data_IF_992467116694
#
_entry.id   IF_992467116694
#
_cell.length_a   1.000
_cell.length_b   1.000
_cell.length_c   1.000
_cell.angle_alpha   90.00
_cell.angle_beta   90.00
_cell.angle_gamma   90.00
#
_symmetry.space_group_name_H-M   'P 1'
#
loop_
_entity.id
_entity.type
_entity.pdbx_description
1 polymer ?
#
# COMPACT_ATOMS: atom_id res chain seq x y z
N UNK A 1 58.28 75.16 -8.03
CA UNK A 1 58.11 74.86 -6.68
C UNK A 1 56.71 74.37 -6.14
N UNK A 2 55.54 74.83 -6.29
CA UNK A 2 54.53 75.23 -6.43
C UNK A 2 53.53 73.93 -7.09
N UNK A 3 54.07 74.13 -7.88
CA UNK A 3 53.44 72.59 -9.23
C UNK A 3 53.63 71.67 -8.47
N UNK A 4 54.82 71.08 -8.28
CA UNK A 4 55.36 69.62 -7.81
C UNK A 4 55.00 69.39 -6.46
N UNK A 5 54.87 70.56 -5.68
CA UNK A 5 53.90 70.12 -4.44
C UNK A 5 52.71 69.78 -4.31
N UNK A 6 51.44 70.53 -5.30
CA UNK A 6 50.18 69.82 -5.43
C UNK A 6 49.89 68.49 -6.18
N UNK A 7 50.73 68.15 -7.09
CA UNK A 7 50.82 66.78 -7.88
C UNK A 7 50.86 65.64 -7.22
N UNK A 8 51.97 65.93 -5.76
CA UNK A 8 52.38 64.62 -4.78
C UNK A 8 51.08 64.89 -3.55
N UNK A 9 50.33 66.02 -3.44
CA UNK A 9 49.23 65.67 -2.80
C UNK A 9 48.26 65.38 -2.90
N UNK A 10 47.66 66.03 -4.43
CA UNK A 10 46.89 64.77 -4.96
C UNK A 10 46.75 63.26 -5.60
N UNK A 11 48.27 62.97 -5.59
CA UNK A 11 48.54 61.41 -6.05
C UNK A 11 48.02 60.82 -4.56
N UNK A 12 49.16 61.48 -3.34
CA UNK A 12 48.52 60.79 -1.83
C UNK A 12 46.90 60.66 -1.98
N UNK A 13 46.25 61.27 -2.05
CA UNK A 13 44.83 61.27 -1.68
C UNK A 13 44.49 60.48 -2.76
N UNK A 14 44.03 60.27 -3.84
CA UNK A 14 43.85 59.01 -4.99
C UNK A 14 44.40 57.72 -4.11
N UNK A 15 45.44 57.57 -4.00
CA UNK A 15 45.99 56.33 -3.37
C UNK A 15 45.75 55.71 -2.04
N UNK A 16 44.94 56.80 -0.75
CA UNK A 16 44.39 56.56 0.31
C UNK A 16 42.90 56.31 -0.06
N UNK A 17 41.87 57.05 -0.93
CA UNK A 17 40.99 56.65 -1.37
C UNK A 17 40.65 55.52 -1.96
N UNK A 18 41.77 54.79 -2.60
CA UNK A 18 41.86 53.39 -3.40
C UNK A 18 42.00 52.68 -2.57
N UNK A 19 42.67 53.09 -1.18
CA UNK A 19 42.52 51.75 -0.54
C UNK A 19 41.76 51.42 0.58
N UNK A 20 41.08 52.61 0.98
CA UNK A 20 39.53 52.71 1.43
C UNK A 20 38.72 51.76 0.82
N UNK A 21 38.75 52.11 -0.46
CA UNK A 21 37.61 51.83 -1.31
C UNK A 21 38.15 50.14 -1.51
N UNK A 22 39.01 49.44 -1.58
CA UNK A 22 39.38 47.96 -1.72
C UNK A 22 38.89 47.22 -0.52
N UNK A 23 39.17 48.38 0.53
CA UNK A 23 39.23 47.59 2.01
C UNK A 23 37.77 47.40 2.24
N UNK A 24 36.64 48.28 2.17
CA UNK A 24 35.58 48.59 1.95
C UNK A 24 34.86 47.31 1.26
N UNK A 25 35.04 46.95 -0.02
CA UNK A 25 34.73 46.56 -0.70
C UNK A 25 35.37 44.55 -0.39
N UNK A 26 36.28 45.02 -0.37
CA UNK A 26 36.65 43.59 0.62
C UNK A 26 36.18 42.85 1.63
N UNK A 27 35.58 44.11 2.71
CA UNK A 27 34.85 43.74 3.91
C UNK A 27 33.38 43.32 3.34
N UNK A 28 33.24 44.54 2.44
CA UNK A 28 31.48 43.82 1.92
C UNK A 28 31.47 41.84 1.60
N UNK A 29 32.55 41.97 0.80
CA UNK A 29 32.83 40.25 0.31
C UNK A 29 32.63 39.54 0.69
N UNK A 30 33.72 39.97 1.66
CA UNK A 30 33.56 38.80 2.90
C UNK A 30 32.61 38.53 3.85
N UNK A 31 31.91 39.54 4.13
CA UNK A 31 30.32 39.25 4.95
C UNK A 31 29.73 38.57 4.06
N UNK A 32 29.64 38.72 2.59
CA UNK A 32 28.35 38.39 1.95
C UNK A 32 29.28 36.91 1.37
N UNK A 33 30.02 36.45 1.24
CA UNK A 33 30.56 35.19 1.50
C UNK A 33 29.98 34.34 2.88
N UNK A 34 30.33 34.92 3.99
CA UNK A 34 29.94 34.37 5.63
C UNK A 34 28.61 33.97 5.22
N UNK A 35 27.66 35.39 4.80
CA UNK A 35 26.14 35.00 5.16
C UNK A 35 25.76 33.96 4.11
N UNK A 36 26.57 33.85 2.84
CA UNK A 36 26.10 33.19 2.17
C UNK A 36 26.62 31.14 2.87
N UNK A 37 27.84 31.35 2.64
CA UNK A 37 27.85 29.71 3.81
C UNK A 37 27.02 29.64 4.66
N UNK A 38 26.61 30.46 5.89
CA UNK A 38 25.81 30.41 7.01
C UNK A 38 24.67 29.67 5.74
N UNK A 39 23.71 30.54 4.94
CA UNK A 39 22.64 30.29 4.77
C UNK A 39 22.55 28.90 3.94
N UNK A 40 23.67 28.92 3.60
CA UNK A 40 23.53 27.24 2.61
C UNK A 40 23.36 25.71 3.53
N UNK A 41 24.18 26.53 4.53
CA UNK A 41 24.45 25.61 5.99
C UNK A 41 23.15 25.04 6.29
N UNK A 42 22.14 26.26 7.15
CA UNK A 42 21.37 26.20 7.72
C UNK A 42 19.97 25.54 6.55
N UNK A 43 19.83 26.07 5.24
CA UNK A 43 19.03 25.29 4.31
C UNK A 43 19.14 23.90 3.84
N UNK A 44 20.60 23.55 3.78
CA UNK A 44 20.59 21.93 3.83
C UNK A 44 20.64 21.30 4.64
N UNK A 45 20.81 21.92 6.03
CA UNK A 45 19.91 20.89 7.00
C UNK A 45 18.81 20.91 7.27
N UNK A 46 18.22 21.80 7.12
CA UNK A 46 16.61 21.94 6.72
C UNK A 46 15.74 21.52 6.29
N UNK A 47 16.09 21.12 4.95
CA UNK A 47 16.07 20.52 3.49
C UNK A 47 15.89 18.75 4.19
N UNK A 48 17.16 18.64 4.93
CA UNK A 48 17.54 16.73 5.04
C UNK A 48 16.22 17.07 5.90
N UNK A 49 16.63 17.44 7.42
CA UNK A 49 15.61 16.81 8.30
C UNK A 49 13.78 16.68 7.75
N UNK A 50 13.50 18.39 7.16
CA UNK A 50 11.72 18.12 6.27
C UNK A 50 11.70 16.93 5.30
N UNK A 51 12.66 16.96 4.46
CA UNK A 51 12.70 15.92 3.60
C UNK A 51 12.83 14.23 4.46
N UNK A 52 13.52 13.74 5.38
CA UNK A 52 13.40 12.68 6.13
C UNK A 52 11.99 12.64 6.89
N UNK A 53 11.54 13.90 7.78
CA UNK A 53 10.27 13.41 8.74
C UNK A 53 8.95 13.20 7.25
N UNK A 54 9.34 14.33 6.05
CA UNK A 54 8.02 13.68 4.96
C UNK A 54 7.78 12.71 4.69
N UNK A 55 9.69 11.76 4.48
CA UNK A 55 9.29 10.59 4.09
C UNK A 55 8.79 9.98 5.20
N UNK A 56 9.05 9.93 5.89
CA UNK A 56 8.72 8.76 7.11
C UNK A 56 7.16 9.10 7.84
N UNK A 57 6.85 10.06 7.81
CA UNK A 57 5.23 10.47 7.89
C UNK A 57 4.52 10.14 6.49
N UNK A 58 5.08 10.02 5.22
CA UNK A 58 4.07 9.29 4.03
C UNK A 58 4.49 7.82 4.09
N UNK A 59 5.60 6.83 4.59
CA UNK A 59 5.70 5.84 4.56
C UNK A 59 5.20 5.39 5.80
N UNK A 60 4.43 5.88 7.14
CA UNK A 60 3.75 5.25 8.09
C UNK A 60 2.34 5.53 7.40
N UNK A 61 2.00 6.48 6.56
CA UNK A 61 0.53 6.71 6.57
C UNK A 61 0.48 5.33 5.19
N UNK A 62 0.82 5.06 4.57
CA UNK A 62 1.29 4.02 3.44
C UNK A 62 0.58 3.08 4.10
N UNK A 63 1.73 2.59 5.37
CA UNK A 63 2.08 1.62 6.31
C UNK A 63 0.59 1.70 6.86
N UNK A 64 -0.45 2.11 7.36
CA UNK A 64 -1.53 2.41 8.40
C UNK A 64 -2.67 1.99 7.29
N UNK A 65 -2.41 2.54 6.22
CA UNK A 65 -4.04 2.48 4.98
C UNK A 65 -3.20 1.12 4.32
N UNK A 66 -2.48 0.51 4.08
CA UNK A 66 -2.53 -1.24 4.26
C UNK A 66 -2.50 -2.57 5.28
N UNK A 67 -2.37 -1.43 6.47
CA UNK A 67 -3.28 -2.56 7.42
C UNK A 67 -4.54 -2.28 7.28
N UNK A 68 -5.64 -1.70 7.66
CA UNK A 68 -6.13 -1.23 7.47
C UNK A 68 -7.10 -1.89 6.24
N UNK A 69 -6.67 -2.06 5.47
CA UNK A 69 -6.80 -3.01 3.70
C UNK A 69 -6.76 -4.24 4.66
N UNK A 70 -6.09 -4.54 5.05
CA UNK A 70 -5.70 -5.97 5.75
C UNK A 70 -7.02 -6.76 6.67
N UNK A 71 -7.24 -5.43 7.68
CA UNK A 71 -8.33 -5.58 8.39
C UNK A 71 -9.39 -5.70 7.89
N UNK A 72 -9.79 -4.58 7.01
CA UNK A 72 -10.95 -5.00 6.01
C UNK A 72 -10.94 -5.97 5.42
N UNK A 73 -10.42 -6.48 5.21
CA UNK A 73 -10.46 -8.14 4.70
C UNK A 73 -11.01 -9.47 5.45
N UNK A 74 -9.69 -9.03 6.67
CA UNK A 74 -10.14 -9.93 7.79
C UNK A 74 -11.71 -9.50 8.48
N UNK A 75 -12.04 -8.74 8.41
CA UNK A 75 -13.68 -8.46 8.85
C UNK A 75 -14.77 -9.24 8.01
N UNK A 76 -14.41 -9.42 6.99
CA UNK A 76 -15.55 -10.52 6.26
C UNK A 76 -14.65 -11.65 6.57
N UNK A 77 -14.00 -12.00 6.63
CA UNK A 77 -12.99 -13.30 6.57
C UNK A 77 -14.43 -14.10 8.24
N UNK A 78 -13.95 -13.04 9.13
CA UNK A 78 -14.74 -13.22 10.37
C UNK A 78 -16.00 -13.14 10.59
N UNK A 79 -16.93 -12.69 9.30
CA UNK A 79 -18.34 -12.05 8.94
C UNK A 79 -18.74 -13.24 7.70
N UNK A 80 -17.59 -14.20 7.54
CA UNK A 80 -18.08 -15.04 6.92
C UNK A 80 -18.20 -16.40 7.82
N UNK A 81 -17.17 -16.39 8.60
CA UNK A 81 -17.33 -17.86 9.74
C UNK A 81 -18.15 -17.64 10.89
N UNK A 82 -18.70 -16.38 11.08
CA UNK A 82 -19.80 -16.36 12.37
C UNK A 82 -21.40 -15.98 11.65
N UNK A 83 -21.57 -15.79 10.71
CA UNK A 83 -22.80 -15.71 9.77
C UNK A 83 -23.87 -16.59 9.91
N UNK A 84 -25.16 -16.68 10.57
CA UNK A 84 -25.88 -17.98 10.50
C UNK A 84 -26.15 -18.26 9.34
N UNK A 85 -26.85 -17.35 8.49
CA UNK A 85 -26.97 -17.82 6.91
C UNK A 85 -26.28 -18.18 5.91
N UNK A 86 -24.86 -17.68 6.56
CA UNK A 86 -23.79 -18.93 5.53
C UNK A 86 -23.39 -20.13 6.18
N UNK A 87 -23.66 -20.49 7.87
CA UNK A 87 -23.58 -21.57 8.27
C UNK A 87 -24.54 -22.53 7.80
N UNK A 88 -25.65 -21.88 7.72
CA UNK A 88 -26.62 -22.79 7.41
C UNK A 88 -26.67 -22.97 5.62
N UNK A 89 -26.15 -22.06 4.73
CA UNK A 89 -26.13 -22.59 3.73
C UNK A 89 -24.99 -23.66 3.57
N UNK A 90 -23.80 -23.70 4.17
CA UNK A 90 -22.64 -24.55 4.09
C UNK A 90 -23.41 -26.24 4.63
N UNK A 91 -24.32 -26.13 5.56
CA UNK A 91 -24.66 -26.88 6.26
C UNK A 91 -25.56 -27.79 5.61
N UNK A 92 -26.59 -26.88 5.03
CA UNK A 92 -27.93 -27.80 4.18
C UNK A 92 -27.05 -28.24 2.66
N UNK A 93 -25.91 -27.49 1.82
CA UNK A 93 -25.82 -27.61 0.90
C UNK A 93 -26.91 -27.42 -0.23
N UNK A 94 -27.46 -26.31 0.00
CA UNK A 94 -28.95 -26.15 -1.14
C UNK A 94 -28.46 -25.98 -2.65
N UNK A 95 -28.92 -26.58 -3.50
CA UNK A 95 -29.10 -26.54 -4.95
C UNK A 95 -29.20 -24.66 -5.51
N UNK A 96 -28.10 -24.74 -6.19
CA UNK A 96 -28.16 -23.31 -6.81
C UNK A 96 -29.88 -22.84 -7.23
N UNK A 97 -30.16 -21.22 -6.79
CA UNK A 97 -31.53 -21.13 -7.17
C UNK A 97 -32.57 -21.00 -6.44
N UNK A 98 -32.68 -22.25 -4.79
CA UNK A 98 -33.13 -22.34 -4.06
C UNK A 98 -33.24 -20.85 -3.43
N UNK A 99 -34.16 -20.72 -2.28
CA UNK A 99 -34.55 -19.70 -1.48
C UNK A 99 -33.34 -19.33 -0.56
N UNK A 100 -32.58 -20.39 0.00
CA UNK A 100 -31.72 -20.32 0.54
C UNK A 100 -30.58 -20.23 0.17
N UNK A 101 -30.17 -20.49 -0.78
CA UNK A 101 -29.21 -19.92 -1.66
C UNK A 101 -29.27 -18.42 -2.37
N UNK A 102 -30.26 -18.47 -2.59
CA UNK A 102 -30.47 -16.45 -2.97
C UNK A 102 -30.51 -16.04 -1.83
N UNK A 103 -31.11 -16.09 -0.68
CA UNK A 103 -30.79 -14.91 0.50
C UNK A 103 -29.79 -14.89 0.54
N UNK A 104 -28.79 -16.14 1.49
CA UNK A 104 -27.81 -16.30 1.21
C UNK A 104 -26.84 -15.00 0.70
N UNK A 105 -26.95 -15.89 -0.96
CA UNK A 105 -26.30 -14.70 -1.65
C UNK A 105 -26.30 -13.37 -1.62
N UNK A 106 -27.45 -12.94 -1.50
CA UNK A 106 -27.92 -11.21 -1.16
C UNK A 106 -27.08 -10.53 -0.08
N UNK A 107 -27.15 -11.51 1.07
CA UNK A 107 -26.76 -11.05 2.66
C UNK A 107 -25.07 -10.90 1.82
N UNK A 108 -24.53 -12.17 1.25
CA UNK A 108 -23.16 -12.24 1.29
C UNK A 108 -22.38 -11.03 0.69
N UNK A 109 -23.53 -10.81 -0.94
CA UNK A 109 -22.89 -9.29 -1.83
C UNK A 109 -22.68 -8.49 -0.85
N UNK A 110 -23.91 -7.93 -0.50
CA UNK A 110 -24.49 -6.39 0.77
C UNK A 110 -22.94 -6.66 1.30
N UNK A 111 -22.72 -7.35 1.90
CA UNK A 111 -21.69 -7.28 3.10
C UNK A 111 -20.06 -6.91 2.06
N UNK A 112 -19.79 -7.92 1.52
CA UNK A 112 -18.50 -7.56 0.44
C UNK A 112 -18.59 -6.63 -0.47
N UNK A 113 -19.77 -5.87 -0.82
CA UNK A 113 -19.79 -4.26 -1.40
C UNK A 113 -19.56 -3.55 -0.17
N UNK A 114 -20.15 -3.60 0.84
CA UNK A 114 -20.18 -3.05 2.05
C UNK A 114 -17.96 -2.55 2.23
N UNK A 115 -17.56 -3.32 1.97
CA UNK A 115 -16.14 -3.64 2.00
C UNK A 115 -15.20 -2.92 1.13
N UNK A 116 -14.49 -1.69 1.89
CA UNK A 116 -13.93 -0.84 1.64
C UNK A 116 -12.83 -0.81 0.33
N UNK A 117 -12.35 -2.05 0.60
CA UNK A 117 -11.29 -2.90 -0.36
C UNK A 117 -11.48 -3.98 -1.58
N UNK A 118 -13.45 -3.86 -1.39
CA UNK A 118 -14.03 -5.03 -2.45
C UNK A 118 -13.57 -4.68 -4.13
N UNK A 119 -13.31 -3.89 -4.32
CA UNK A 119 -12.69 -3.52 -5.58
C UNK A 119 -11.51 -4.29 -5.93
N UNK A 120 -10.47 -4.74 -4.78
CA UNK A 120 -9.53 -5.07 -4.77
C UNK A 120 -9.82 -6.70 -3.95
N UNK A 121 -10.86 -6.69 -4.69
CA UNK A 121 -11.09 -8.37 -4.57
C UNK A 121 -11.56 -9.32 -5.24
N UNK A 122 -11.26 -9.79 -6.72
CA UNK A 122 -11.31 -9.74 -8.22
C UNK A 122 -12.64 -10.96 -7.83
N UNK A 123 -12.43 -11.89 -7.02
CA UNK A 123 -13.15 -12.84 -6.59
C UNK A 123 -13.43 -13.36 -4.90
N UNK A 124 -14.34 -13.47 -4.55
CA UNK A 124 -14.80 -14.08 -2.98
C UNK A 124 -15.64 -14.92 -3.05
N UNK A 125 -15.31 -16.35 -2.63
CA UNK A 125 -16.36 -17.30 -2.82
C UNK A 125 -16.66 -18.15 -1.80
N UNK A 126 -17.45 -18.36 -1.25
CA UNK A 126 -17.86 -19.58 -0.28
C UNK A 126 -18.51 -21.04 -0.97
N UNK A 127 -17.53 -22.29 -0.30
CA UNK A 127 -17.56 -22.93 -0.85
C UNK A 127 -17.79 -24.49 0.09
N UNK A 128 -18.93 -24.96 -0.54
CA UNK A 128 -19.44 -26.00 0.77
C UNK A 128 -18.86 -27.63 -0.14
N UNK A 129 -19.49 -28.49 0.28
CA UNK A 129 -19.23 -29.83 -0.34
C UNK A 129 -19.11 -30.28 -1.70
N UNK A 130 -20.20 -29.45 -2.00
CA UNK A 130 -20.51 -29.69 -3.99
C UNK A 130 -20.91 -28.25 -4.54
N UNK A 131 -21.35 -27.11 -3.32
CA UNK A 131 -21.62 -25.91 -4.10
C UNK A 131 -21.07 -24.67 -3.90
N UNK A 132 -20.69 -23.99 -4.35
CA UNK A 132 -20.20 -22.53 -3.88
C UNK A 132 -21.20 -21.78 -4.06
N UNK A 133 -21.27 -20.16 -3.85
CA UNK A 133 -21.65 -18.78 -3.81
C UNK A 133 -20.18 -17.95 -4.19
N UNK A 134 -19.97 -17.20 -5.25
CA UNK A 134 -19.39 -16.08 -5.17
C UNK A 134 -19.66 -15.08 -5.70
N UNK A 135 -18.70 -13.70 -5.11
CA UNK A 135 -19.10 -12.67 -5.94
C UNK A 135 -17.46 -12.27 -6.46
N UNK A 136 -18.03 -11.96 -7.57
CA UNK A 136 -16.98 -11.50 -8.39
C UNK A 136 -16.84 -10.03 -8.88
N UNK A 137 -15.67 -8.99 -8.69
CA UNK A 137 -15.76 -7.67 -9.10
C UNK A 137 -15.01 -7.15 -10.20
N UNK A 138 -14.65 -7.76 -11.03
CA UNK A 138 -13.89 -7.73 -12.41
C UNK A 138 -14.36 -8.53 -13.24
N UNK A 139 -14.72 -8.28 -14.71
CA UNK A 139 -15.78 -9.02 -15.88
C UNK A 139 -14.79 -10.27 -16.31
N UNK A 140 -14.96 -11.05 -14.91
CA UNK A 140 -14.72 -12.55 -15.08
C UNK A 140 -15.65 -13.76 -15.33
N UNK A 141 -16.14 -14.17 -16.01
CA UNK A 141 -16.91 -14.82 -16.59
C UNK A 141 -16.27 -16.46 -16.85
N UNK A 142 -15.60 -16.64 -15.88
CA UNK A 142 -14.84 -18.04 -14.87
C UNK A 142 -16.45 -19.18 -15.09
N UNK A 143 -16.02 -19.66 -15.61
CA UNK A 143 -17.34 -21.32 -15.77
C UNK A 143 -16.49 -21.99 -15.05
N UNK A 144 -15.34 -21.65 -14.40
CA UNK A 144 -14.84 -22.67 -13.78
C UNK A 144 -15.21 -23.19 -12.71
N UNK A 145 -15.95 -24.77 -11.88
CA UNK A 145 -16.33 -24.93 -10.92
C UNK A 145 -14.94 -24.77 -9.94
N UNK A 146 -15.39 -23.65 -9.25
CA UNK A 146 -14.87 -23.34 -8.23
C UNK A 146 -14.41 -24.99 -6.97
N UNK A 147 -15.63 -25.41 -6.79
CA UNK A 147 -15.60 -26.19 -5.80
C UNK A 147 -14.61 -27.57 -6.15
N UNK A 148 -14.18 -27.64 -7.15
CA UNK A 148 -13.32 -28.74 -7.76
C UNK A 148 -11.93 -28.24 -8.04
N UNK A 149 -11.56 -27.05 -8.56
CA UNK A 149 -10.24 -26.63 -8.65
C UNK A 149 -9.41 -25.92 -7.60
N UNK A 150 -10.14 -25.56 -6.72
CA UNK A 150 -9.77 -24.33 -5.61
C UNK A 150 -8.81 -25.58 -4.86
N UNK A 151 -9.22 -26.68 -4.60
CA UNK A 151 -8.71 -27.98 -3.52
C UNK A 151 -7.39 -28.27 -4.61
N UNK A 152 -7.61 -28.31 -6.23
CA UNK A 152 -6.24 -28.70 -6.50
C UNK A 152 -5.54 -27.72 -6.66
N UNK A 153 -5.01 -26.44 -5.91
CA UNK A 153 -4.16 -25.53 -6.21
C UNK A 153 -3.06 -25.97 -4.87
N UNK A 154 -1.90 -25.80 -5.72
CA UNK A 154 -0.16 -26.24 -4.84
C UNK A 154 -0.47 -25.39 -3.56
N UNK A 155 -1.04 -24.60 -2.86
CA UNK A 155 -1.18 -23.99 -1.91
C UNK A 155 -2.48 -24.06 -0.68
N UNK A 156 -3.14 -24.89 -1.59
CA UNK A 156 -4.67 -24.81 -0.75
C UNK A 156 -4.52 -25.33 0.50
N UNK A 157 -3.66 -26.58 1.00
CA UNK A 157 -3.43 -26.87 2.14
C UNK A 157 -2.66 -26.07 3.15
N UNK A 158 -1.71 -25.29 2.49
CA UNK A 158 -1.11 -24.66 3.56
C UNK A 158 -1.83 -23.15 3.93
N UNK A 159 -2.58 -23.07 2.95
CA UNK A 159 -3.25 -21.79 3.43
C UNK A 159 -5.26 -22.34 4.50
N UNK A 160 -5.79 -23.17 4.11
CA UNK A 160 -6.39 -23.82 4.93
C UNK A 160 -5.66 -23.97 6.45
N UNK A 161 -4.75 -24.05 6.56
CA UNK A 161 -4.47 -24.36 7.99
C UNK A 161 -3.63 -22.87 8.73
N UNK A 162 -3.29 -22.29 7.72
CA UNK A 162 -2.44 -21.21 7.81
C UNK A 162 -3.73 -20.42 9.56
N UNK A 163 -2.78 -20.07 9.86
CA UNK A 163 -3.14 -18.77 11.46
C UNK A 163 -3.50 -17.39 10.53
N UNK A 164 -4.38 -16.81 11.19
CA UNK A 164 -4.84 -15.42 11.18
C UNK A 164 -3.72 -14.72 10.79
N UNK A 165 -3.66 -13.58 9.55
CA UNK A 165 -2.65 -12.74 9.49
C UNK A 165 -1.40 -13.46 8.35
N UNK A 166 -1.32 -15.47 8.43
CA UNK A 166 -0.82 -15.62 7.24
C UNK A 166 -1.13 -15.68 6.09
N UNK A 167 -0.28 -14.86 5.19
CA UNK A 167 -0.19 -14.53 3.40
C UNK A 167 0.77 -15.32 3.06
N UNK A 168 1.29 -16.76 3.67
CA UNK A 168 1.73 -17.52 2.86
C UNK A 168 0.54 -18.49 1.63
N UNK A 169 1.21 -18.76 0.64
CA UNK A 169 2.61 -18.41 -0.27
C UNK A 169 3.00 -17.25 -0.36
N UNK A 170 2.39 -16.29 -0.33
CA UNK A 170 2.20 -14.65 -0.97
C UNK A 170 1.66 -14.59 -2.32
N UNK A 171 2.11 -13.34 -2.62
CA UNK A 171 1.87 -12.83 -4.24
C UNK A 171 1.86 -14.07 -5.55
N UNK A 172 1.01 -14.72 -6.42
CA UNK A 172 1.03 -15.36 -7.11
C UNK A 172 0.37 -15.24 -8.19
N UNK A 173 0.00 -15.95 -9.69
CA UNK A 173 -0.58 -15.47 -10.41
C UNK A 173 -1.62 -16.19 -10.39
N UNK A 174 -2.74 -15.24 -10.91
CA UNK A 174 -4.22 -15.47 -10.65
C UNK A 174 -4.53 -17.25 -11.26
N UNK A 175 -4.32 -18.22 -10.84
CA UNK A 175 -5.16 -19.73 -11.89
C UNK A 175 -6.09 -19.42 -11.99
N UNK A 176 -6.87 -18.54 -12.20
CA UNK A 176 -8.78 -18.34 -12.87
C UNK A 176 -8.51 -17.39 -14.17
N UNK A 177 -7.45 -16.80 -14.25
CA UNK A 177 -8.06 -15.41 -15.20
C UNK A 177 -6.14 -15.56 -16.46
N UNK A 178 -6.44 -16.11 -17.26
CA UNK A 178 -5.55 -16.34 -18.62
C UNK A 178 -4.68 -15.35 -18.82
N UNK A 179 -4.93 -14.00 -17.91
CA UNK A 179 -3.65 -12.58 -18.63
C UNK A 179 -2.90 -12.58 -17.74
N UNK A 180 -2.57 -13.74 -16.41
CA UNK A 180 -1.21 -13.39 -15.16
C UNK A 180 -1.39 -12.20 -14.73
N UNK A 181 -3.16 -12.08 -14.22
CA UNK A 181 -2.76 -11.10 -12.81
C UNK A 181 -1.95 -11.73 -11.40
N UNK A 182 -1.66 -10.74 -11.09
CA UNK A 182 -1.06 -11.22 -9.39
C UNK A 182 -1.92 -10.72 -8.77
N UNK A 183 -2.07 -12.35 -7.92
CA UNK A 183 -3.38 -11.98 -6.45
C UNK A 183 -2.58 -12.55 -5.79
N UNK A 184 -2.88 -12.21 -4.23
CA UNK A 184 -2.76 -12.63 -3.28
C UNK A 184 -3.96 -13.80 -2.67
N UNK A 185 -3.62 -15.26 -2.45
CA UNK A 185 -4.87 -15.85 -1.99
C UNK A 185 -5.16 -15.93 -0.76
N UNK A 186 -6.27 -15.97 -0.50
CA UNK A 186 -6.52 -16.34 1.47
C UNK A 186 -7.50 -17.55 1.21
N UNK A 187 -7.14 -18.29 2.11
CA UNK A 187 -8.17 -19.30 1.69
C UNK A 187 -8.46 -19.22 3.90
N UNK A 188 -9.67 -19.51 4.31
CA UNK A 188 -10.49 -20.26 5.83
C UNK A 188 -11.16 -20.76 6.00
N UNK A 189 -10.77 -21.66 7.12
CA UNK A 189 -12.41 -22.86 7.01
C UNK A 189 -13.23 -21.77 7.32
N UNK A 190 -14.49 -22.59 7.12
CA UNK A 190 -15.69 -22.39 7.66
C UNK A 190 -15.88 -23.58 8.68
N UNK A 191 -16.16 -23.47 9.81
CA UNK A 191 -16.77 -24.91 11.19
C UNK A 191 -17.56 -24.46 10.87
N UNK A 192 -18.65 -26.10 11.46
CA UNK A 192 -19.85 -25.95 12.22
C UNK A 192 -19.86 -25.50 13.52
N UNK A 193 -20.68 -24.73 13.94
CA UNK A 193 -21.28 -24.04 15.07
C UNK A 193 -21.12 -25.33 16.68
N UNK A 194 -21.53 -26.47 16.06
CA UNK A 194 -21.69 -27.21 17.22
C UNK A 194 -20.60 -28.51 17.28
N UNK A 195 -19.69 -28.85 16.33
CA UNK A 195 -18.71 -29.56 16.09
C UNK A 195 -17.39 -28.84 15.84
N UNK A 196 -17.01 -27.75 15.98
CA UNK A 196 -15.92 -27.51 15.13
C UNK A 196 -15.15 -28.18 13.92
N UNK A 197 -16.07 -29.21 13.01
CA UNK A 197 -15.72 -29.93 12.29
C UNK A 197 -15.44 -28.46 10.74
N UNK A 198 -14.71 -29.10 10.11
CA UNK A 198 -14.69 -27.98 8.66
C UNK A 198 -15.88 -28.38 8.07
N UNK A 199 -16.79 -27.43 8.04
CA UNK A 199 -17.92 -27.84 7.03
C UNK A 199 -17.72 -26.52 5.51
N UNK A 200 -17.10 -26.10 4.80
CA UNK A 200 -16.45 -25.69 3.69
C UNK A 200 -15.43 -24.99 3.93
N UNK A 201 -14.96 -23.80 3.25
CA UNK A 201 -14.27 -22.59 3.27
C UNK A 201 -14.62 -21.44 2.71
N UNK A 202 -13.94 -19.91 3.17
CA UNK A 202 -13.57 -18.97 2.37
C UNK A 202 -12.50 -19.01 1.32
N UNK A 203 -12.83 -18.48 0.65
CA UNK A 203 -11.56 -17.82 -0.68
C UNK A 203 -11.77 -16.84 -1.10
N UNK A 204 -10.91 -15.91 -0.87
CA UNK A 204 -10.78 -14.59 -1.43
C UNK A 204 -9.19 -14.50 -2.64
N UNK A 205 -9.73 -14.10 -3.31
CA UNK A 205 -8.26 -13.09 -4.37
C UNK A 205 -8.42 -11.65 -4.00
N UNK A 206 -7.01 -11.41 -3.22
CA UNK A 206 -6.94 -10.10 -3.29
C UNK A 206 -6.00 -10.04 -4.56
N UNK A 207 -6.30 -8.47 -5.48
CA UNK A 207 -5.29 -7.45 -6.24
C UNK A 207 -4.43 -7.76 -5.43
N UNK A 208 -2.97 -7.77 -6.25
CA UNK A 208 -1.91 -7.15 -5.90
C UNK A 208 -1.76 -5.03 -5.69
N UNK A 209 -2.59 -5.17 -6.79
CA UNK A 209 -2.93 -3.68 -7.15
C UNK A 209 -3.46 -3.00 -5.80
N UNK A 210 -3.97 -3.94 -4.63
CA UNK A 210 -4.23 -3.11 -3.54
C UNK A 210 -3.01 -2.62 -2.26
N UNK A 211 -1.86 -3.11 -2.65
CA UNK A 211 -0.35 -2.75 -2.29
C UNK A 211 0.63 -1.98 -3.06
N UNK A 212 0.40 -2.50 -4.40
CA UNK A 212 1.01 -1.80 -5.31
C UNK A 212 0.51 -0.03 -5.78
N UNK A 213 -0.51 -0.34 -5.94
CA UNK A 213 -1.23 1.21 -6.29
C UNK A 213 -0.55 2.23 -5.79
N UNK A 214 -0.78 2.58 -4.37
CA UNK A 214 -0.05 3.27 -3.04
C UNK A 214 1.31 3.57 -3.00
N UNK A 215 1.76 2.58 -3.69
CA UNK A 215 3.64 2.62 -3.78
C UNK A 215 3.90 3.45 -5.18
N UNK A 216 2.86 3.43 -6.11
CA UNK A 216 3.25 3.90 -7.35
C UNK A 216 3.48 5.38 -7.38
N UNK A 217 2.55 6.13 -6.52
CA UNK A 217 2.70 7.30 -6.65
C UNK A 217 3.76 7.91 -5.52
N UNK A 218 4.75 6.80 -4.33
CA UNK A 218 5.99 7.21 -3.63
C UNK A 218 6.74 7.60 -4.52
N UNK A 219 6.98 8.13 -4.94
CA UNK A 219 8.80 9.00 -5.57
C UNK A 219 9.96 8.39 -4.58
N UNK A 220 10.51 6.96 -4.23
CA UNK A 220 11.54 6.72 -3.32
C UNK A 220 12.72 7.00 -4.07
N UNK A 221 14.31 7.76 -3.62
CA UNK A 221 14.95 8.26 -4.17
C UNK A 221 15.39 7.37 -4.88
N UNK A 222 16.40 7.30 -5.66
CA UNK A 222 17.02 6.53 -7.18
C UNK A 222 17.63 5.40 -6.19
N UNK A 223 18.36 5.41 -5.06
CA UNK A 223 19.16 4.67 -4.04
C UNK A 223 18.37 3.65 -3.27
N UNK A 224 16.84 4.12 -3.06
CA UNK A 224 16.10 3.35 -1.74
C UNK A 224 15.32 2.38 -2.40
N UNK A 225 15.31 1.35 -1.28
CA UNK A 225 14.49 0.20 -1.52
C UNK A 225 13.52 -0.24 -0.58
N UNK A 226 12.09 0.03 -0.80
CA UNK A 226 11.19 -0.63 -0.48
C UNK A 226 10.82 -2.00 -0.59
N UNK A 227 10.82 -2.57 0.98
CA UNK A 227 10.66 -4.15 1.22
C UNK A 227 9.22 -3.83 1.74
N UNK A 228 8.25 -4.86 1.67
CA UNK A 228 6.93 -5.19 2.22
C UNK A 228 7.70 -6.53 3.32
N UNK A 229 7.56 -6.86 4.53
CA UNK A 229 7.95 -7.91 5.09
C UNK A 229 6.57 -8.33 5.93
#
# INVERSE_FOLDING_TARGET
CYTECMKKTVYHSKSIRNRILIFTLSAILGMCLLISLFSYYIFRHYLQNTLIQSTETSLRLLSESMDNSIDEVYRLVRYCQTDSNIANYIEHNPNPGSVLSVSTYDSFYEECSRNSSYNYMPRIAIVSQEHYLQVVTATYSSTADLATLIPELPYYEELLTADDYDFSPGIVSDPFHRAGRKVLPVIRPITYQYNNRQAGYLFIEISADLFTIPLKDYSCPSDSFLYLS
#
